data_IF_679858500238
#
_entry.id   IF_679858500238
#
_cell.length_a   1.000
_cell.length_b   1.000
_cell.length_c   1.000
_cell.angle_alpha   90.00
_cell.angle_beta   90.00
_cell.angle_gamma   90.00
#
_symmetry.space_group_name_H-M   'P 1'
#
loop_
_entity.id
_entity.type
_entity.pdbx_description
1 polymer ?
#
# COMPACT_ATOMS: atom_id res chain seq x y z
N UNK A 1 -18.90 -5.78 3.71
CA UNK A 1 -18.25 -6.86 2.99
C UNK A 1 -18.22 -7.79 4.25
N UNK A 2 -17.26 -7.19 5.64
CA UNK A 2 -17.89 -8.29 6.80
C UNK A 2 -19.32 -8.20 7.14
N UNK A 3 -19.61 -7.92 6.97
CA UNK A 3 -21.37 -7.92 6.88
C UNK A 3 -21.75 -9.29 6.15
N UNK A 4 -21.46 -9.25 5.02
CA UNK A 4 -21.43 -11.21 4.38
C UNK A 4 -20.65 -12.01 4.44
N UNK A 5 -19.73 -11.47 5.52
CA UNK A 5 -18.57 -12.82 5.70
C UNK A 5 -19.70 -13.25 7.09
N UNK A 6 -20.26 -12.39 8.29
CA UNK A 6 -20.64 -13.06 9.09
C UNK A 6 -21.61 -13.46 9.08
N UNK A 7 -22.54 -13.69 8.19
CA UNK A 7 -24.09 -14.31 7.34
C UNK A 7 -23.79 -15.56 7.12
N UNK A 8 -22.28 -15.57 6.56
CA UNK A 8 -22.07 -16.47 6.19
C UNK A 8 -21.03 -17.63 6.86
N UNK A 9 -20.91 -17.07 8.51
CA UNK A 9 -19.48 -18.06 9.27
C UNK A 9 -18.74 -17.64 8.91
N UNK A 10 -18.01 -16.70 7.99
CA UNK A 10 -16.82 -16.58 7.99
C UNK A 10 -16.39 -15.58 8.72
N UNK A 11 -14.63 -15.63 8.66
CA UNK A 11 -13.99 -14.50 9.64
C UNK A 11 -13.83 -13.04 9.71
N UNK A 12 -14.15 -12.09 10.20
CA UNK A 12 -14.43 -10.65 9.35
C UNK A 12 -12.76 -10.10 9.32
N UNK A 13 -12.34 -9.48 8.33
CA UNK A 13 -11.02 -8.91 8.08
C UNK A 13 -11.40 -7.74 9.40
N UNK A 14 -9.73 -7.43 10.01
CA UNK A 14 -9.79 -6.43 10.72
C UNK A 14 -9.90 -5.10 10.02
N UNK A 15 -9.01 -4.76 8.92
CA UNK A 15 -8.40 -3.88 8.01
C UNK A 15 -8.93 -3.84 7.03
N UNK A 16 -8.97 -2.80 5.50
CA UNK A 16 -8.83 -3.03 4.42
C UNK A 16 -7.73 -3.72 4.19
N UNK A 17 -7.09 -3.37 4.12
CA UNK A 17 -4.87 -4.30 3.81
C UNK A 17 -5.50 -5.86 4.04
N UNK A 18 -5.80 -6.07 4.96
CA UNK A 18 -6.39 -7.77 5.15
C UNK A 18 -7.24 -7.95 3.95
N UNK A 19 -8.45 -7.43 4.24
CA UNK A 19 -9.15 -7.82 3.15
C UNK A 19 -9.33 -8.10 1.86
N UNK A 20 -7.96 -7.19 1.44
CA UNK A 20 -8.07 -6.86 -0.15
C UNK A 20 -6.91 -7.81 -0.32
N UNK A 21 -5.85 -8.16 0.82
CA UNK A 21 -4.31 -9.80 0.45
C UNK A 21 -5.54 -10.57 0.62
N UNK A 22 -6.61 -10.79 1.68
CA UNK A 22 -7.30 -12.47 1.75
C UNK A 22 -8.27 -12.38 0.35
N UNK A 23 -8.55 -11.73 0.13
CA UNK A 23 -9.43 -11.50 -1.33
C UNK A 23 -8.99 -11.86 -2.58
N UNK A 24 -7.63 -11.36 -2.89
CA UNK A 24 -6.58 -11.64 -4.06
C UNK A 24 -6.61 -13.51 -3.58
N UNK A 25 -5.81 -13.84 -2.51
CA UNK A 25 -5.03 -15.30 -2.12
C UNK A 25 -5.93 -15.97 -1.86
N UNK A 26 -6.87 -16.40 -3.39
CA UNK A 26 -7.92 -17.70 -2.96
C UNK A 26 -7.67 -18.95 -3.71
N UNK A 27 -7.89 -19.82 -3.08
CA UNK A 27 -7.85 -20.96 -3.98
C UNK A 27 -9.43 -21.67 -4.42
N UNK A 28 -10.20 -21.84 -5.72
CA UNK A 28 -11.60 -22.42 -5.39
C UNK A 28 -11.79 -24.20 -4.96
N UNK A 29 -10.86 -24.83 -5.29
CA UNK A 29 -11.15 -25.88 -4.60
C UNK A 29 -11.33 -26.45 -2.83
N UNK A 30 -12.12 -27.19 -3.01
CA UNK A 30 -13.21 -27.76 -1.30
C UNK A 30 -13.80 -26.56 -0.90
N UNK A 31 -13.93 -25.63 -1.95
CA UNK A 31 -15.33 -24.28 -1.56
C UNK A 31 -16.87 -25.03 -1.33
N UNK A 32 -17.69 -24.78 -0.48
CA UNK A 32 -19.18 -24.94 -0.99
C UNK A 32 -19.44 -23.66 -1.96
N UNK A 33 -20.63 -23.69 -2.38
CA UNK A 33 -21.19 -22.69 -3.33
C UNK A 33 -21.19 -21.43 -2.78
N UNK A 34 -22.09 -21.04 -1.58
CA UNK A 34 -21.94 -20.36 -1.05
C UNK A 34 -20.67 -19.39 -0.65
N UNK A 35 -19.61 -20.18 -0.08
CA UNK A 35 -17.84 -19.57 0.25
C UNK A 35 -17.74 -19.21 -1.67
N UNK A 36 -17.53 -20.06 -2.85
CA UNK A 36 -17.23 -19.68 -3.79
C UNK A 36 -18.41 -18.21 -4.44
N UNK A 37 -19.29 -17.94 -4.31
CA UNK A 37 -20.42 -17.06 -4.19
C UNK A 37 -19.43 -15.90 -3.60
N UNK A 38 -19.11 -15.74 -2.09
CA UNK A 38 -18.49 -14.87 -1.03
C UNK A 38 -16.87 -14.60 -2.10
N UNK A 39 -16.15 -15.19 -2.44
CA UNK A 39 -14.75 -15.59 -2.99
C UNK A 39 -15.26 -14.54 -4.01
N UNK A 40 -16.06 -14.77 -5.28
CA UNK A 40 -16.01 -14.05 -6.31
C UNK A 40 -16.85 -12.57 -6.48
N UNK A 41 -17.80 -12.49 -5.26
CA UNK A 41 -18.30 -11.11 -4.37
C UNK A 41 -17.13 -10.53 -3.81
N UNK A 42 -15.98 -10.90 -3.64
CA UNK A 42 -14.63 -10.40 -2.95
C UNK A 42 -13.90 -9.65 -3.75
N UNK A 43 -13.56 -10.98 -4.86
CA UNK A 43 -12.89 -9.99 -6.25
C UNK A 43 -13.43 -9.16 -6.74
N UNK A 44 -14.65 -9.08 -6.90
CA UNK A 44 -15.19 -8.23 -7.72
C UNK A 44 -15.09 -6.63 -7.40
N UNK A 45 -15.14 -6.74 -6.26
CA UNK A 45 -14.85 -5.24 -5.33
C UNK A 45 -13.29 -4.88 -5.45
N UNK A 46 -12.54 -5.62 -5.49
CA UNK A 46 -11.39 -4.87 -5.43
C UNK A 46 -10.72 -3.87 -6.57
N UNK A 47 -10.26 -2.82 -6.00
CA UNK A 47 -9.70 -1.87 -7.27
C UNK A 47 -8.22 -1.70 -6.99
N UNK A 48 -7.55 -1.38 -8.01
CA UNK A 48 -5.92 -0.99 -8.20
C UNK A 48 -6.00 0.50 -8.71
N UNK A 49 -4.89 0.72 -8.24
CA UNK A 49 -4.05 2.04 -8.54
C UNK A 49 -2.48 1.83 -9.07
N UNK A 50 -1.55 1.97 -10.19
CA UNK A 50 -0.53 1.46 -10.66
C UNK A 50 0.16 3.09 -10.05
N UNK A 51 1.63 2.74 -9.84
CA UNK A 51 2.30 3.76 -9.86
C UNK A 51 3.77 3.98 -9.93
N UNK A 52 4.42 3.25 -10.79
CA UNK A 52 5.15 2.92 -11.43
C UNK A 52 5.52 1.85 -12.20
N UNK A 53 6.69 1.39 -12.61
CA UNK A 53 7.53 0.06 -13.70
C UNK A 53 8.15 -0.41 -13.50
N UNK A 54 8.31 -1.53 -12.69
CA UNK A 54 9.46 -2.26 -12.62
C UNK A 54 10.15 -3.13 -13.02
N UNK A 55 10.22 -3.37 -14.38
CA UNK A 55 10.78 -4.15 -15.12
C UNK A 55 10.81 -3.50 -16.23
N UNK A 56 10.98 -2.18 -16.52
CA UNK A 56 11.64 -1.32 -17.41
C UNK A 56 12.74 -0.35 -16.92
N UNK A 57 14.13 -0.33 -17.23
CA UNK A 57 14.83 0.30 -16.79
C UNK A 57 14.62 1.56 -17.20
N UNK A 58 15.38 2.49 -16.50
CA UNK A 58 15.24 4.20 -16.29
C UNK A 58 15.79 4.76 -18.18
N UNK A 59 16.92 4.37 -17.97
CA UNK A 59 17.65 4.76 -19.45
C UNK A 59 16.53 3.84 -20.39
N UNK A 60 15.81 3.00 -20.32
CA UNK A 60 15.64 2.88 -21.82
C UNK A 60 13.73 3.46 -21.78
N UNK A 61 13.24 3.65 -20.53
CA UNK A 61 12.05 4.20 -20.41
C UNK A 61 12.45 5.74 -21.13
N UNK A 62 13.38 6.77 -20.97
CA UNK A 62 14.10 7.64 -21.51
C UNK A 62 13.79 7.45 -23.30
N UNK A 63 14.96 6.34 -23.62
CA UNK A 63 14.88 6.58 -25.07
C UNK A 63 13.60 5.62 -26.00
N UNK A 64 12.75 4.79 -24.95
CA UNK A 64 11.91 3.87 -26.17
C UNK A 64 10.20 5.34 -26.01
N UNK A 65 10.08 5.98 -24.61
CA UNK A 65 9.14 6.23 -24.44
C UNK A 65 9.16 7.90 -24.01
N UNK A 66 10.09 8.43 -24.15
CA UNK A 66 10.56 9.84 -24.16
C UNK A 66 10.08 10.37 -22.32
N UNK A 67 10.23 9.33 -21.67
CA UNK A 67 9.95 9.60 -20.34
C UNK A 67 10.76 9.99 -19.18
N UNK A 68 11.05 11.31 -18.86
CA UNK A 68 12.44 11.72 -18.39
C UNK A 68 12.13 11.98 -16.69
N UNK A 69 10.78 11.72 -16.35
CA UNK A 69 10.43 12.18 -15.12
C UNK A 69 9.60 11.04 -14.16
N UNK A 70 9.09 11.12 -13.04
CA UNK A 70 8.37 9.91 -12.37
C UNK A 70 6.84 10.26 -12.51
N UNK A 71 6.78 11.48 -12.43
CA UNK A 71 5.18 12.19 -12.80
C UNK A 71 4.77 11.74 -13.94
N UNK A 72 5.63 11.63 -15.30
CA UNK A 72 5.23 11.52 -16.47
C UNK A 72 4.73 9.72 -16.84
N UNK A 73 5.47 9.08 -15.86
CA UNK A 73 5.06 7.51 -15.68
C UNK A 73 3.31 7.65 -15.63
N UNK A 74 2.87 8.47 -14.54
CA UNK A 74 1.61 8.06 -14.28
C UNK A 74 0.68 8.82 -15.42
N UNK A 75 1.34 9.89 -16.70
CA UNK A 75 0.79 9.73 -17.83
C UNK A 75 0.77 8.50 -18.33
N UNK A 76 1.75 8.16 -18.81
CA UNK A 76 1.98 6.89 -19.30
C UNK A 76 1.26 6.12 -19.17
N UNK A 77 0.95 5.65 -17.95
CA UNK A 77 0.06 4.19 -17.29
C UNK A 77 -1.04 4.66 -17.60
N UNK A 78 -1.43 5.71 -17.38
CA UNK A 78 -3.21 6.47 -17.25
C UNK A 78 -3.23 6.41 -19.54
N UNK A 79 -2.68 6.94 -19.83
CA UNK A 79 -2.54 6.66 -21.71
C UNK A 79 -3.30 4.90 -22.06
N UNK A 80 -2.35 4.07 -21.52
CA UNK A 80 -2.68 2.68 -21.33
C UNK A 80 -4.02 2.50 -20.82
N UNK A 81 -4.75 3.39 -20.19
CA UNK A 81 -5.78 3.18 -19.43
C UNK A 81 -5.88 2.13 -18.09
N UNK A 82 -4.69 2.20 -17.60
CA UNK A 82 -4.48 1.91 -16.12
C UNK A 82 -4.61 2.88 -15.44
N UNK A 83 -5.53 2.32 -14.19
CA UNK A 83 -6.21 3.33 -13.08
C UNK A 83 -4.52 3.80 -12.27
N UNK A 84 -4.57 5.24 -12.25
CA UNK A 84 -3.87 5.79 -11.33
C UNK A 84 -4.49 6.48 -10.25
N UNK A 85 -3.83 7.30 -9.11
CA UNK A 85 -4.40 8.39 -8.50
C UNK A 85 -4.59 9.52 -9.04
N UNK A 86 -5.39 10.29 -8.32
CA UNK A 86 -5.88 11.67 -8.89
C UNK A 86 -4.58 12.82 -8.23
N UNK A 87 -4.27 12.15 -7.04
CA UNK A 87 -4.09 12.67 -5.92
C UNK A 87 -2.67 13.27 -6.12
N UNK A 88 -1.83 12.35 -6.63
CA UNK A 88 -0.31 12.99 -6.73
C UNK A 88 -0.28 14.01 -7.63
N UNK A 89 0.93 14.88 -7.25
CA UNK A 89 1.37 16.65 -7.39
C UNK A 89 2.83 16.54 -7.34
N UNK A 90 3.50 17.08 -8.10
CA UNK A 90 4.32 17.79 -8.46
C UNK A 90 5.21 18.78 -7.91
N UNK A 91 6.20 19.02 -6.95
CA UNK A 91 6.78 20.02 -5.98
C UNK A 91 8.17 20.15 -6.81
N UNK A 92 8.58 21.68 -6.29
CA UNK A 92 9.97 21.96 -6.74
C UNK A 92 10.74 22.50 -4.97
N UNK A 93 9.81 22.37 -4.07
CA UNK A 93 10.17 23.12 -3.07
C UNK A 93 9.73 21.46 -1.85
N UNK A 94 10.80 21.39 -0.86
CA UNK A 94 10.69 20.16 0.26
C UNK A 94 9.42 21.53 1.16
N UNK A 95 9.20 22.02 1.57
CA UNK A 95 8.13 22.77 2.35
C UNK A 95 6.62 22.78 2.14
N UNK A 96 6.82 22.52 0.40
CA UNK A 96 5.36 22.39 -0.43
C UNK A 96 4.99 20.87 0.15
N UNK A 97 6.04 20.08 -0.41
CA UNK A 97 5.82 18.21 0.05
C UNK A 97 5.57 18.44 1.48
N UNK A 98 5.79 19.09 2.42
CA UNK A 98 5.23 19.02 3.78
C UNK A 98 4.20 19.67 4.21
N UNK A 99 3.79 20.71 3.48
CA UNK A 99 2.55 20.76 3.37
C UNK A 99 1.41 19.98 2.91
N UNK A 100 1.58 19.33 1.81
CA UNK A 100 1.23 18.57 1.16
C UNK A 100 0.63 17.47 1.81
N UNK A 101 1.85 16.59 2.72
CA UNK A 101 1.74 15.34 3.41
C UNK A 101 0.59 15.81 4.64
N UNK A 102 1.23 17.06 5.50
CA UNK A 102 0.22 17.53 6.31
C UNK A 102 -1.27 17.86 5.99
N UNK A 103 -1.65 17.66 5.19
CA UNK A 103 -3.22 18.34 4.65
C UNK A 103 -3.55 17.26 4.46
N UNK A 104 -3.08 16.48 3.66
CA UNK A 104 -3.16 15.22 3.37
C UNK A 104 -3.78 13.83 4.60
N UNK A 105 -2.68 14.08 5.61
CA UNK A 105 -2.69 13.73 6.86
C UNK A 105 -4.19 14.26 7.61
N UNK A 106 -4.10 15.54 7.81
CA UNK A 106 -5.60 15.93 8.35
C UNK A 106 -6.77 15.63 7.25
N UNK A 107 -7.30 15.51 6.32
CA UNK A 107 -8.02 15.22 5.37
C UNK A 107 -7.86 13.39 5.08
N UNK A 108 -7.32 13.01 5.78
CA UNK A 108 -6.70 11.71 4.96
C UNK A 108 -8.54 10.48 5.18
N UNK A 109 -9.61 10.99 5.70
CA UNK A 109 -11.12 10.31 5.68
C UNK A 109 -11.59 10.78 4.79
N UNK A 110 -10.83 11.37 3.77
CA UNK A 110 -12.13 11.94 2.35
C UNK A 110 -11.29 11.50 1.19
N UNK A 111 -10.41 10.56 1.10
CA UNK A 111 -9.89 9.08 0.57
C UNK A 111 -10.51 8.94 0.73
N UNK A 112 -11.25 7.75 -0.89
CA UNK A 112 -11.92 6.97 -1.26
C UNK A 112 -11.52 5.56 -0.54
N UNK A 113 -10.24 5.26 -0.13
CA UNK A 113 -9.43 4.37 0.68
C UNK A 113 -8.83 4.97 1.65
N UNK A 114 -8.79 4.02 2.52
CA UNK A 114 -7.77 4.00 2.98
C UNK A 114 -6.40 3.98 3.49
N UNK A 115 -5.83 5.55 3.69
CA UNK A 115 -4.27 5.67 3.54
C UNK A 115 -3.37 5.64 4.74
N UNK A 116 -2.48 4.98 4.51
CA UNK A 116 -1.38 5.11 6.43
C UNK A 116 -0.13 5.95 6.24
N UNK A 117 0.10 6.62 5.08
CA UNK A 117 0.85 7.79 4.95
C UNK A 117 0.76 8.59 3.41
N UNK A 118 1.62 8.94 2.80
CA UNK A 118 2.37 9.73 1.83
C UNK A 118 3.32 9.10 1.00
N UNK A 119 3.86 8.81 -0.12
CA UNK A 119 4.75 8.40 -0.83
C UNK A 119 5.47 9.48 -1.18
N UNK A 120 6.76 10.16 -0.92
CA UNK A 120 7.45 10.92 -1.52
C UNK A 120 8.38 10.16 -2.54
N UNK A 121 8.62 10.96 -3.74
CA UNK A 121 9.40 10.41 -4.71
C UNK A 121 10.57 11.36 -5.23
N UNK A 122 11.39 11.29 -5.50
CA UNK A 122 12.60 11.87 -6.84
C UNK A 122 11.70 12.47 -8.37
N UNK A 123 11.24 13.13 -8.22
CA UNK A 123 10.85 13.70 -10.05
C UNK A 123 11.59 12.69 -11.07
N UNK A 124 12.87 13.28 -11.21
CA UNK A 124 14.19 13.04 -11.83
C UNK A 124 14.48 11.75 -11.94
N UNK A 125 14.09 10.96 -13.44
CA UNK A 125 14.14 9.39 -13.26
C UNK A 125 15.71 9.31 -13.40
N UNK A 126 16.55 10.08 -13.69
CA UNK A 126 17.72 10.11 -14.11
C UNK A 126 18.53 9.78 -12.63
N UNK A 127 18.25 10.65 -11.78
CA UNK A 127 18.53 10.45 -10.09
C UNK A 127 17.85 9.39 -9.42
N UNK A 128 17.07 8.50 -10.26
CA UNK A 128 17.03 7.28 -9.65
C UNK A 128 17.89 6.00 -9.69
N UNK A 129 18.96 6.03 -10.67
CA UNK A 129 19.83 5.04 -11.41
C UNK A 129 21.07 5.69 -9.64
N UNK A 130 21.04 6.63 -10.09
CA UNK A 130 22.67 7.36 -9.45
C UNK A 130 22.18 6.94 -8.03
N UNK A 131 20.84 7.10 -7.35
CA UNK A 131 20.85 7.27 -5.56
C UNK A 131 20.60 5.83 -5.64
N UNK A 132 19.75 4.90 -6.62
CA UNK A 132 19.90 3.49 -6.55
C UNK A 132 19.29 3.13 -5.07
N UNK A 133 19.52 1.95 -4.50
CA UNK A 133 18.70 1.09 -3.57
C UNK A 133 19.75 0.67 -2.16
N UNK A 134 19.03 0.43 -1.60
CA UNK A 134 19.76 -0.37 -0.43
C UNK A 134 19.20 -2.02 -0.51
N UNK A 135 19.61 -3.04 0.34
CA UNK A 135 18.57 -4.27 0.15
C UNK A 135 17.33 -4.39 0.24
N UNK A 136 16.77 -3.34 0.74
CA UNK A 136 15.66 -3.33 0.94
C UNK A 136 14.72 -2.09 0.48
N UNK A 137 15.30 -1.27 0.24
CA UNK A 137 14.36 0.17 0.06
C UNK A 137 15.25 0.67 -0.98
N UNK A 138 14.39 1.40 -2.27
CA UNK A 138 14.90 2.82 -3.05
C UNK A 138 15.41 4.14 -2.57
N UNK A 139 16.46 4.35 -2.17
CA UNK A 139 16.90 5.58 -1.83
C UNK A 139 16.57 7.24 -2.45
N UNK A 140 15.73 6.91 -3.54
CA UNK A 140 15.13 8.12 -4.35
C UNK A 140 13.26 7.97 -3.89
N UNK A 141 12.95 7.50 -3.04
CA UNK A 141 11.68 7.17 -2.53
C UNK A 141 11.53 7.06 -0.64
N UNK A 142 10.46 7.50 -0.14
CA UNK A 142 10.28 7.50 1.21
C UNK A 142 8.97 7.22 1.24
N UNK A 143 8.69 6.71 2.73
CA UNK A 143 6.87 6.29 2.71
C UNK A 143 6.96 7.61 3.79
N UNK A 144 6.10 8.21 4.48
CA UNK A 144 5.58 9.62 5.48
C UNK A 144 4.91 8.81 5.64
N UNK A 145 4.58 7.86 6.75
CA UNK A 145 3.46 7.25 7.75
C UNK A 145 2.71 8.16 9.23
N UNK A 146 1.86 7.91 8.72
CA UNK A 146 1.08 9.01 9.77
C UNK A 146 0.84 7.76 10.76
N UNK A 147 0.65 8.98 11.74
CA UNK A 147 0.29 8.26 13.47
C UNK A 147 -0.63 7.47 13.44
N UNK A 148 -0.59 5.81 13.84
CA UNK A 148 -1.32 4.70 14.00
C UNK A 148 -2.76 5.24 14.74
N UNK A 149 -3.50 4.55 14.56
CA UNK A 149 -5.13 5.71 15.62
C UNK A 149 -4.55 4.77 17.31
N UNK A 150 -4.18 5.36 18.25
CA UNK A 150 -3.82 4.91 19.67
C UNK A 150 -5.19 4.61 20.38
N UNK A 151 -4.83 3.05 21.05
CA UNK A 151 -5.90 3.03 21.80
C UNK A 151 -5.35 2.44 22.99
N UNK A 152 -6.63 2.92 24.40
CA UNK A 152 -5.82 2.70 25.65
C UNK A 152 -6.88 1.16 25.78
N UNK A 153 -5.75 0.16 26.46
CA UNK A 153 -6.30 -1.40 26.38
C UNK A 153 -5.55 -1.73 27.80
N UNK A 154 -6.41 -2.91 28.65
CA UNK A 154 -5.71 -3.58 29.80
C UNK A 154 -5.05 -4.38 29.62
N UNK A 155 -3.55 -4.25 29.99
CA UNK A 155 -2.31 -5.48 30.05
C UNK A 155 -3.02 -6.48 30.63
N UNK A 156 -3.35 -7.81 30.32
CA UNK A 156 -3.52 -8.85 30.89
C UNK A 156 -2.76 -9.71 31.89
N UNK A 157 -1.39 -10.04 30.78
CA UNK A 157 -0.14 -10.57 30.91
C UNK A 157 0.70 -10.09 30.11
N UNK A 158 2.39 -10.92 30.41
CA UNK A 158 3.18 -10.51 29.50
C UNK A 158 4.19 -12.33 29.37
N UNK A 159 3.34 -12.83 28.04
CA UNK A 159 4.48 -13.77 27.71
C UNK A 159 5.89 -13.87 27.16
N UNK A 160 6.36 -14.87 27.07
CA UNK A 160 7.97 -14.74 26.58
C UNK A 160 7.45 -16.26 25.34
N UNK A 161 8.26 -15.67 24.01
CA UNK A 161 8.18 -16.43 23.24
C UNK A 161 10.23 -16.83 23.31
N UNK A 162 10.60 -18.15 23.00
CA UNK A 162 12.15 -17.54 22.44
C UNK A 162 12.35 -18.54 21.29
N UNK A 163 13.01 -17.36 20.62
CA UNK A 163 13.29 -17.47 19.09
C UNK A 163 14.42 -18.50 18.81
N UNK A 164 14.51 -18.88 17.41
CA UNK A 164 15.41 -20.22 17.12
C UNK A 164 17.00 -19.72 17.46
N UNK A 165 17.40 -18.80 17.62
CA UNK A 165 18.95 -18.33 18.49
C UNK A 165 19.15 -18.07 20.12
N UNK A 166 18.03 -18.82 20.92
CA UNK A 166 17.55 -18.60 22.40
C UNK A 166 17.01 -17.42 22.93
N UNK A 167 16.55 -16.21 21.92
CA UNK A 167 16.58 -15.15 22.35
C UNK A 167 14.94 -15.37 22.63
N UNK A 168 14.77 -14.55 24.27
CA UNK A 168 13.35 -14.64 24.83
C UNK A 168 13.47 -13.02 24.03
N UNK A 169 11.75 -12.70 23.99
CA UNK A 169 11.38 -12.16 23.36
C UNK A 169 10.10 -12.43 24.57
N UNK A 170 9.59 -11.19 25.18
CA UNK A 170 8.61 -10.81 25.87
C UNK A 170 7.02 -10.16 25.09
N UNK A 171 6.33 -10.44 25.35
CA UNK A 171 4.81 -10.06 24.09
C UNK A 171 3.57 -9.79 25.59
N UNK A 172 2.80 -8.69 25.01
CA UNK A 172 1.54 -8.35 25.54
C UNK A 172 0.38 -9.29 25.20
N UNK A 173 -0.36 -9.60 26.16
CA UNK A 173 -1.41 -10.27 26.05
C UNK A 173 -2.46 -9.04 26.62
N UNK A 174 -3.39 -8.57 25.64
CA UNK A 174 -4.22 -7.31 25.81
C UNK A 174 -5.82 -7.82 25.49
#
# INVERSE_FOLDING_TARGET
LNARQLEVGERVFANPRNAAAGSLRQKEEGKSPARLDLMRARIRRLRMLVHGIGAWPVRELASDAHVSAQSEVYGLLAGWGLPISTHFRVFDDISEVTEFVRRHGAHRAEVEHQIDGIVVKVDDLGLHEELGATSRAPRWATAYKYPPEEVNTTLLDIVVSVGRTGRATPFAVM
#
